data_IF_097409914415
#
_entry.id   IF_097409914415
#
_cell.length_a   1.000
_cell.length_b   1.000
_cell.length_c   1.000
_cell.angle_alpha   90.00
_cell.angle_beta   90.00
_cell.angle_gamma   90.00
#
_symmetry.space_group_name_H-M   'P 1'
#
loop_
_entity.id
_entity.type
_entity.pdbx_description
1 polymer ?
#
# COMPACT_ATOMS: atom_id res chain seq x y z
N UNK A 1 9.50 -49.28 11.72
CA UNK A 1 9.01 -48.21 10.51
C UNK A 1 8.16 -47.66 10.71
N UNK A 2 7.15 -48.02 11.05
CA UNK A 2 5.81 -47.40 11.76
C UNK A 2 6.10 -46.08 12.21
N UNK A 3 7.26 -45.72 13.06
CA UNK A 3 7.19 -44.38 13.80
C UNK A 3 8.06 -43.32 12.82
N UNK A 4 9.11 -43.51 11.90
CA UNK A 4 9.66 -43.20 11.00
C UNK A 4 8.39 -42.40 9.64
N UNK A 5 7.47 -43.31 9.35
CA UNK A 5 6.12 -42.80 8.82
C UNK A 5 5.46 -42.03 9.54
N UNK A 6 4.54 -42.12 10.55
CA UNK A 6 4.35 -41.68 11.63
C UNK A 6 5.00 -39.74 11.55
N UNK A 7 6.11 -39.48 11.60
CA UNK A 7 7.12 -38.31 11.72
C UNK A 7 6.77 -37.87 10.43
N UNK A 8 6.87 -38.47 9.40
CA UNK A 8 6.91 -37.89 8.14
C UNK A 8 5.40 -37.05 7.94
N UNK A 9 4.69 -37.99 7.86
CA UNK A 9 2.89 -37.44 7.98
C UNK A 9 2.63 -36.13 9.02
N UNK A 10 3.18 -36.16 10.13
CA UNK A 10 3.19 -35.03 10.77
C UNK A 10 3.97 -33.35 10.26
N UNK A 11 5.03 -34.20 9.83
CA UNK A 11 6.08 -32.64 9.40
C UNK A 11 5.06 -32.34 8.01
N UNK A 12 4.67 -33.14 7.05
CA UNK A 12 3.87 -32.90 5.63
C UNK A 12 2.94 -31.91 6.14
N UNK A 13 2.13 -32.48 6.98
CA UNK A 13 1.03 -31.99 7.69
C UNK A 13 1.16 -29.76 8.38
N UNK A 14 2.15 -30.04 9.07
CA UNK A 14 2.68 -28.98 9.33
C UNK A 14 3.08 -28.03 8.69
N UNK A 15 3.90 -28.86 7.61
CA UNK A 15 4.13 -27.44 6.39
C UNK A 15 3.11 -26.87 5.36
N UNK A 16 1.82 -27.78 5.21
CA UNK A 16 0.85 -27.45 4.60
C UNK A 16 -0.17 -26.81 5.12
N UNK A 17 0.22 -26.49 6.81
CA UNK A 17 -0.95 -25.52 7.69
C UNK A 17 0.21 -24.68 7.23
N UNK A 18 1.34 -23.80 7.99
CA UNK A 18 1.67 -23.07 7.89
C UNK A 18 1.76 -22.20 6.63
N UNK A 19 2.39 -22.93 5.60
CA UNK A 19 2.01 -21.96 4.21
C UNK A 19 0.41 -22.29 4.39
N UNK A 20 -0.15 -22.33 4.10
CA UNK A 20 -1.58 -22.11 4.28
C UNK A 20 -2.02 -20.68 5.12
N UNK A 21 -1.66 -21.13 6.27
CA UNK A 21 -1.49 -19.72 7.11
C UNK A 21 -0.48 -18.25 6.31
N UNK A 22 0.41 -18.36 6.43
CA UNK A 22 0.83 -17.32 5.63
C UNK A 22 0.80 -17.13 4.09
N UNK A 23 0.04 -17.79 3.33
CA UNK A 23 -0.63 -17.27 1.92
C UNK A 23 -2.05 -16.48 2.48
N UNK A 24 -2.85 -16.95 3.12
CA UNK A 24 -3.74 -16.62 3.46
C UNK A 24 -3.80 -15.23 4.02
N UNK A 25 -2.82 -15.05 5.19
CA UNK A 25 -1.86 -13.27 5.57
C UNK A 25 -1.62 -12.60 4.24
N UNK A 26 -0.61 -13.26 3.25
CA UNK A 26 -0.49 -12.38 1.88
C UNK A 26 -1.44 -11.80 1.50
N UNK A 27 -2.29 -13.01 1.09
CA UNK A 27 -3.47 -12.19 0.31
C UNK A 27 -4.62 -11.29 0.70
N UNK A 28 -4.95 -11.11 2.24
CA UNK A 28 -5.45 -10.24 3.17
C UNK A 28 -4.75 -9.09 3.20
N UNK A 29 -3.49 -8.73 3.26
CA UNK A 29 -2.59 -7.98 2.93
C UNK A 29 -2.68 -6.83 1.81
N UNK A 30 -2.94 -8.11 0.97
CA UNK A 30 -2.83 -7.52 -0.45
C UNK A 30 -4.24 -7.27 -0.99
N UNK A 31 -5.43 -7.58 -0.29
CA UNK A 31 -6.63 -7.00 -0.46
C UNK A 31 -6.99 -5.76 0.23
N UNK A 32 -6.41 -5.64 1.78
CA UNK A 32 -5.95 -4.20 2.50
C UNK A 32 -5.19 -3.13 1.77
N UNK A 33 -4.09 -3.67 1.37
CA UNK A 33 -3.08 -2.57 0.33
C UNK A 33 -4.42 -2.42 -1.03
N UNK A 34 -4.84 -3.10 -1.38
CA UNK A 34 -5.40 -2.24 -2.75
C UNK A 34 -7.11 -1.42 -2.49
N UNK A 35 -7.58 -1.39 -1.67
CA UNK A 35 -8.49 -0.92 -0.72
C UNK A 35 -7.85 0.57 -0.51
N UNK A 36 -7.01 0.39 0.21
CA UNK A 36 -5.85 1.47 0.52
C UNK A 36 -5.68 2.42 -0.30
N UNK A 37 -5.39 1.88 -1.50
CA UNK A 37 -5.30 2.59 -2.40
C UNK A 37 -6.34 3.67 -3.16
N UNK A 38 -7.59 2.33 -3.11
CA UNK A 38 -8.44 3.40 -3.71
C UNK A 38 -9.39 4.21 -2.90
N UNK A 39 -9.19 4.06 -1.62
CA UNK A 39 -9.86 5.28 -0.51
C UNK A 39 -8.52 5.82 -0.92
N UNK A 40 -7.89 6.24 -1.32
CA UNK A 40 -6.57 7.29 -1.50
C UNK A 40 -7.09 8.16 -2.40
N UNK A 41 -7.36 7.49 -3.67
CA UNK A 41 -7.58 8.16 -4.86
C UNK A 41 -8.62 8.71 -4.73
N UNK A 42 -9.82 8.28 -4.49
CA UNK A 42 -11.25 9.12 -4.13
C UNK A 42 -11.21 10.11 -3.46
N UNK A 43 -10.55 9.64 -2.31
CA UNK A 43 -10.28 10.90 -0.91
C UNK A 43 -9.69 12.07 -2.14
N UNK A 44 -8.27 12.11 -2.88
CA UNK A 44 -7.96 13.07 -3.28
C UNK A 44 -8.56 13.64 -4.68
N UNK A 45 -9.05 13.16 -5.43
CA UNK A 45 -10.61 13.25 -6.29
C UNK A 45 -11.31 13.69 -5.90
N UNK A 46 -12.24 13.44 -4.82
CA UNK A 46 -12.93 14.39 -3.78
C UNK A 46 -12.39 15.80 -3.89
N UNK A 47 -11.31 15.97 -3.12
CA UNK A 47 -10.54 17.18 -2.79
C UNK A 47 -10.54 17.96 -3.82
N UNK A 48 -9.83 17.76 -4.96
CA UNK A 48 -9.65 18.54 -6.25
C UNK A 48 -11.52 18.50 -6.74
N UNK A 49 -12.43 17.97 -6.62
CA UNK A 49 -14.11 18.28 -7.48
C UNK A 49 -14.18 19.54 -6.23
N UNK A 50 -14.58 19.57 -4.85
CA UNK A 50 -14.22 20.40 -3.45
C UNK A 50 -13.28 22.19 -4.08
N UNK A 51 -12.57 21.67 -4.29
CA UNK A 51 -11.79 22.72 -4.38
C UNK A 51 -12.03 23.88 -5.73
N UNK A 52 -12.42 22.96 -6.76
CA UNK A 52 -12.97 23.33 -8.24
C UNK A 52 -14.55 24.11 -7.76
N UNK A 53 -14.98 23.51 -6.85
CA UNK A 53 -16.36 24.45 -6.60
C UNK A 53 -15.73 25.44 -5.64
N UNK A 54 -15.20 25.59 -5.16
CA UNK A 54 -15.18 26.66 -4.22
C UNK A 54 -14.66 27.80 -5.47
N UNK A 55 -13.67 27.39 -6.45
CA UNK A 55 -12.93 28.57 -7.07
C UNK A 55 -14.14 28.95 -8.14
N UNK A 56 -15.06 27.87 -8.65
CA UNK A 56 -16.14 27.98 -9.62
C UNK A 56 -17.49 29.39 -8.48
N UNK A 57 -16.94 28.89 -7.39
CA UNK A 57 -18.15 29.82 -5.96
C UNK A 57 -17.43 31.59 -6.40
N UNK A 58 -16.04 31.57 -6.32
CA UNK A 58 -15.41 32.69 -6.06
C UNK A 58 -15.55 33.80 -7.12
N UNK A 59 -15.33 32.92 -8.82
CA UNK A 59 -15.47 33.34 -9.69
C UNK A 59 -17.25 34.13 -10.07
N UNK A 60 -18.55 33.43 -9.44
CA UNK A 60 -19.53 33.72 -9.57
C UNK A 60 -20.04 34.80 -8.64
N UNK A 61 -19.69 35.18 -7.49
CA UNK A 61 -19.92 35.90 -6.76
C UNK A 61 -18.93 37.53 -5.92
N UNK A 62 -19.95 38.39 -6.29
CA UNK A 62 -19.32 39.74 -6.23
C UNK A 62 -18.36 39.87 -4.78
N UNK A 63 -17.16 40.83 -4.73
CA UNK A 63 -17.05 40.68 -3.89
C UNK A 63 -17.49 41.84 -2.60
N UNK A 64 -16.81 40.58 -1.62
CA UNK A 64 -17.36 41.06 -0.26
C UNK A 64 -17.52 40.33 1.26
N UNK A 65 -16.92 40.36 2.28
CA UNK A 65 -17.05 39.29 3.34
C UNK A 65 -16.09 37.76 3.15
N UNK A 66 -17.01 37.31 1.88
CA UNK A 66 -16.62 35.79 1.89
C UNK A 66 -15.56 35.93 1.51
N UNK A 67 -14.25 36.66 1.39
CA UNK A 67 -12.83 36.24 0.87
C UNK A 67 -12.29 35.70 1.98
N UNK A 68 -12.35 35.57 3.21
CA UNK A 68 -11.49 34.93 4.99
C UNK A 68 -12.50 33.61 4.57
N UNK A 69 -13.34 33.13 4.47
CA UNK A 69 -13.51 31.96 4.22
C UNK A 69 -12.89 31.30 3.32
N UNK A 70 -12.77 32.06 1.58
CA UNK A 70 -12.80 31.47 0.79
C UNK A 70 -10.89 31.15 0.73
N UNK A 71 -10.46 32.08 1.45
CA UNK A 71 -8.60 31.95 1.19
C UNK A 71 -8.45 30.76 2.45
N UNK A 72 -9.20 30.88 3.68
CA UNK A 72 -9.39 29.78 4.66
C UNK A 72 -9.27 28.07 3.74
N UNK A 73 -10.62 28.54 3.60
CA UNK A 73 -10.90 27.06 2.54
C UNK A 73 -9.77 26.36 1.80
N UNK A 74 -9.18 27.81 0.87
CA UNK A 74 -8.26 27.44 -0.28
C UNK A 74 -6.70 26.98 0.27
N UNK A 75 -6.42 27.21 1.65
CA UNK A 75 -5.34 26.39 2.42
C UNK A 75 -5.30 25.32 3.22
N UNK A 76 -6.69 24.68 3.55
CA UNK A 76 -6.47 23.78 4.38
C UNK A 76 -7.41 22.88 3.42
N UNK A 77 -7.52 22.81 1.91
CA UNK A 77 -7.78 21.64 1.60
C UNK A 77 -6.61 21.37 0.57
N UNK A 78 -5.80 21.96 -0.05
CA UNK A 78 -4.20 21.47 -0.27
C UNK A 78 -3.51 20.44 0.91
N UNK A 79 -3.39 21.53 2.22
CA UNK A 79 -2.88 20.64 3.47
C UNK A 79 -3.40 19.36 3.85
N UNK A 80 -4.73 19.41 3.81
CA UNK A 80 -5.24 18.20 3.93
C UNK A 80 -5.21 16.90 3.05
N UNK A 81 -4.97 17.41 1.44
CA UNK A 81 -4.50 16.35 0.75
C UNK A 81 -3.02 16.09 0.54
N UNK A 82 -1.99 17.10 1.41
CA UNK A 82 -0.83 16.81 1.44
C UNK A 82 -0.67 15.60 2.73
N UNK A 83 -1.60 16.40 3.64
CA UNK A 83 -1.60 15.25 4.67
C UNK A 83 -1.86 14.04 4.80
N UNK A 84 -3.06 13.41 3.94
CA UNK A 84 -3.60 12.86 3.32
C UNK A 84 -2.76 11.05 2.89
N UNK A 85 -2.13 12.27 1.78
CA UNK A 85 -0.90 11.15 0.80
C UNK A 85 0.12 11.09 1.70
N UNK A 86 0.87 11.85 2.74
CA UNK A 86 1.75 11.40 3.84
C UNK A 86 1.42 10.50 4.92
N UNK A 87 -0.02 10.29 5.35
CA UNK A 87 -0.57 9.65 5.81
C UNK A 87 -0.13 7.80 4.94
N UNK A 88 -1.05 8.14 3.91
CA UNK A 88 -1.32 6.51 3.09
C UNK A 88 0.05 6.27 2.50
N UNK A 89 1.41 7.58 2.47
CA UNK A 89 2.71 6.77 1.59
C UNK A 89 3.14 5.91 3.31
N UNK A 90 2.96 6.07 4.82
CA UNK A 90 3.39 5.43 5.68
C UNK A 90 2.63 4.36 6.09
N UNK A 91 1.78 4.41 5.83
CA UNK A 91 0.75 3.03 6.01
C UNK A 91 1.05 1.62 4.74
N UNK A 92 1.32 2.54 3.33
CA UNK A 92 1.54 1.57 2.54
C UNK A 92 3.32 0.72 2.80
N UNK A 93 4.39 1.69 3.31
CA UNK A 93 4.96 1.05 3.67
C UNK A 93 5.30 0.42 4.76
N UNK A 94 4.57 0.84 5.62
CA UNK A 94 4.01 -0.65 7.11
C UNK A 94 3.82 -1.75 6.39
N UNK A 95 2.59 -1.58 5.64
CA UNK A 95 2.09 -2.91 4.70
C UNK A 95 2.90 -4.01 3.73
N UNK A 96 4.08 -3.35 3.09
CA UNK A 96 4.77 -3.55 2.31
C UNK A 96 6.33 -4.07 3.59
N UNK A 97 6.65 -3.91 4.71
CA UNK A 97 7.33 -4.02 5.64
C UNK A 97 6.96 -5.73 6.24
N UNK A 98 5.65 -5.63 6.42
CA UNK A 98 5.33 -6.61 7.12
C UNK A 98 4.53 -7.83 6.23
N UNK A 99 4.53 -7.70 4.61
CA UNK A 99 4.55 -8.57 3.54
C UNK A 99 5.91 -8.92 3.13
N UNK A 100 7.46 -8.32 3.50
CA UNK A 100 8.46 -8.71 3.54
C UNK A 100 8.88 -9.24 4.78
N UNK A 101 8.53 -9.16 6.12
CA UNK A 101 8.76 -9.90 7.27
C UNK A 101 7.92 -11.33 7.44
N UNK A 102 6.59 -11.49 6.44
CA UNK A 102 6.09 -12.66 6.34
C UNK A 102 6.64 -13.54 5.13
N UNK A 103 7.75 -13.00 3.87
CA UNK A 103 8.06 -13.77 3.25
C UNK A 103 9.94 -14.26 4.06
N UNK A 104 10.40 -12.99 4.84
CA UNK A 104 11.52 -13.57 5.87
C UNK A 104 10.93 -14.88 6.84
N UNK A 105 10.08 -14.70 7.00
CA UNK A 105 9.20 -15.86 8.49
C UNK A 105 9.52 -16.92 7.29
N UNK A 106 8.74 -17.11 6.79
CA UNK A 106 8.56 -18.48 5.33
C UNK A 106 9.92 -19.00 4.72
N UNK A 107 11.06 -18.00 4.46
CA UNK A 107 12.27 -18.36 4.66
C UNK A 107 13.13 -19.16 5.42
N UNK A 108 12.62 -18.89 6.80
CA UNK A 108 13.60 -19.56 7.73
C UNK A 108 12.82 -20.62 8.04
N UNK A 109 11.34 -20.53 8.24
CA UNK A 109 10.81 -21.54 8.90
C UNK A 109 10.49 -22.65 8.26
N UNK A 110 10.16 -22.60 6.71
CA UNK A 110 10.32 -23.84 6.02
C UNK A 110 11.44 -24.90 5.57
N UNK A 111 12.87 -24.21 6.22
CA UNK A 111 14.10 -24.93 6.66
C UNK A 111 13.94 -25.39 7.39
N UNK A 112 13.28 -25.38 8.55
CA UNK A 112 13.06 -26.12 10.20
C UNK A 112 12.01 -27.02 9.55
N UNK A 113 11.27 -26.68 8.94
CA UNK A 113 10.35 -28.10 8.64
C UNK A 113 9.76 -28.87 8.03
N UNK A 114 10.50 -28.85 6.40
CA UNK A 114 10.60 -29.79 6.15
C UNK A 114 11.82 -29.98 5.15
N UNK A 115 12.58 -30.65 4.79
CA UNK A 115 13.70 -31.19 3.39
C UNK A 115 13.44 -30.35 2.71
N UNK A 116 14.80 -29.69 1.72
CA UNK A 116 14.37 -28.94 0.53
C UNK A 116 13.69 -29.72 -0.58
N UNK A 117 13.81 -30.64 -0.71
CA UNK A 117 12.86 -31.20 -1.89
C UNK A 117 11.52 -31.56 -1.52
N UNK A 118 11.03 -31.37 -0.29
CA UNK A 118 9.56 -30.74 0.17
C UNK A 118 9.24 -29.67 0.14
N UNK A 119 10.04 -28.46 0.75
CA UNK A 119 9.58 -27.24 0.63
C UNK A 119 9.70 -26.95 -1.36
N UNK A 120 10.41 -27.53 -2.22
CA UNK A 120 10.03 -27.44 -3.33
C UNK A 120 9.00 -27.57 -4.20
N UNK A 121 8.03 -28.04 -3.60
CA UNK A 121 6.55 -28.35 -4.48
C UNK A 121 5.60 -27.24 -3.71
N UNK A 122 6.03 -26.25 -2.57
CA UNK A 122 5.44 -25.35 -2.41
C UNK A 122 6.29 -23.87 -2.64
N UNK A 123 5.04 -23.21 -3.97
CA UNK A 123 5.59 -21.93 -4.56
C UNK A 123 5.88 -21.02 -3.43
N UNK A 124 6.67 -20.35 -3.95
CA UNK A 124 7.01 -19.26 -2.80
C UNK A 124 5.73 -17.89 -2.43
N UNK A 125 5.22 -18.22 -1.34
CA UNK A 125 4.00 -17.57 -1.10
C UNK A 125 3.81 -15.90 -1.44
N UNK A 126 4.81 -14.90 -2.12
CA UNK A 126 5.02 -13.97 -2.82
C UNK A 126 4.95 -14.32 -4.42
N UNK A 127 4.33 -15.45 -4.68
CA UNK A 127 4.38 -16.17 -6.41
C UNK A 127 6.12 -15.76 -7.25
N UNK A 128 6.69 -15.57 -6.94
CA UNK A 128 8.12 -15.63 -7.37
C UNK A 128 9.08 -16.88 -6.94
N UNK A 129 9.59 -18.06 -7.83
CA UNK A 129 10.46 -18.94 -7.50
C UNK A 129 11.62 -18.65 -7.57
N UNK A 130 12.02 -17.25 -7.96
CA UNK A 130 13.36 -16.66 -8.07
C UNK A 130 13.81 -16.14 -6.43
N UNK A 131 14.86 -16.82 -6.57
CA UNK A 131 15.89 -15.71 -5.51
C UNK A 131 16.22 -15.01 -4.82
N UNK A 132 16.06 -13.92 -4.04
CA UNK A 132 15.46 -12.93 -3.69
C UNK A 132 16.66 -12.29 -4.21
N UNK A 133 17.87 -12.46 -4.78
CA UNK A 133 18.91 -11.31 -5.18
C UNK A 133 18.67 -10.44 -6.77
N UNK A 134 17.48 -10.65 -7.15
CA UNK A 134 17.07 -9.78 -8.48
C UNK A 134 15.90 -8.78 -8.05
N UNK A 135 15.64 -8.80 -7.32
CA UNK A 135 14.26 -7.61 -7.35
C UNK A 135 14.62 -5.99 -7.22
N UNK A 136 15.42 -5.65 -8.38
CA UNK A 136 15.41 -3.86 -8.18
C UNK A 136 15.01 -3.56 -9.45
N UNK A 137 14.27 -4.34 -10.86
CA UNK A 137 13.86 -3.37 -11.82
C UNK A 137 12.66 -3.40 -12.31
N UNK A 138 11.30 -3.18 -11.23
CA UNK A 138 10.45 -2.66 -11.61
C UNK A 138 10.14 -1.03 -10.93
N UNK A 139 10.52 0.02 -12.65
CA UNK A 139 10.54 1.11 -12.26
C UNK A 139 9.26 1.79 -12.09
N UNK A 140 8.37 1.36 -11.70
CA UNK A 140 7.39 2.20 -11.07
C UNK A 140 6.26 1.15 -10.21
N UNK A 141 7.00 1.33 -8.54
CA UNK A 141 6.48 0.48 -7.16
C UNK A 141 5.35 1.45 -7.47
N UNK A 142 4.21 1.27 -7.41
CA UNK A 142 2.87 1.23 -7.16
C UNK A 142 2.84 2.54 -5.81
N UNK A 143 4.15 1.91 -5.07
CA UNK A 143 4.15 2.61 -3.44
C UNK A 143 4.57 4.33 -3.61
N UNK A 144 4.81 5.04 -5.01
CA UNK A 144 5.27 5.97 -4.91
C UNK A 144 4.19 6.74 -5.74
N UNK A 145 3.36 6.03 -6.05
CA UNK A 145 1.36 6.62 -6.28
C UNK A 145 1.25 7.62 -5.38
N UNK A 146 0.83 7.57 -3.88
CA UNK A 146 1.07 8.70 -3.03
C UNK A 146 1.75 9.70 -3.09
N UNK A 147 3.13 9.40 -3.07
CA UNK A 147 4.00 10.94 -3.25
C UNK A 147 3.90 11.59 -5.05
N UNK A 148 3.11 10.76 -5.99
CA UNK A 148 2.60 12.03 -6.88
C UNK A 148 1.73 12.59 -6.50
N UNK A 149 0.59 12.26 -5.64
CA UNK A 149 -0.48 13.31 -4.97
C UNK A 149 0.05 14.51 -4.12
N UNK A 150 1.32 13.65 -3.48
CA UNK A 150 1.89 14.64 -2.15
C UNK A 150 3.18 15.68 -3.08
N UNK A 151 2.86 15.62 -4.28
CA UNK A 151 3.56 16.63 -5.15
C UNK A 151 2.56 17.68 -6.20
N UNK A 152 1.54 16.91 -6.23
CA UNK A 152 0.97 17.72 -7.03
C UNK A 152 0.20 18.50 -6.13
N UNK A 153 -0.47 19.08 -4.80
CA UNK A 153 -0.82 19.29 -4.34
C UNK A 153 -0.01 20.74 -3.88
N UNK A 154 0.98 20.94 -3.49
CA UNK A 154 2.05 22.28 -3.93
C UNK A 154 2.18 22.78 -4.87
N UNK A 155 2.27 21.97 -6.25
CA UNK A 155 2.14 22.77 -7.50
C UNK A 155 1.25 22.96 -8.18
N UNK A 156 -0.25 22.65 -8.12
CA UNK A 156 -1.34 22.91 -7.93
C UNK A 156 -1.62 24.37 -7.34
N UNK A 157 -0.77 24.57 -5.79
CA UNK A 157 -1.01 25.59 -4.84
C UNK A 157 -0.34 27.19 -5.54
N UNK A 158 0.79 26.47 -5.78
CA UNK A 158 2.13 27.53 -6.37
C UNK A 158 1.19 28.52 -7.67
N UNK A 159 0.39 27.77 -8.82
CA UNK A 159 0.19 27.80 -9.94
C UNK A 159 -0.94 28.70 -9.28
N UNK A 160 -2.16 28.27 -8.44
CA UNK A 160 -3.06 29.16 -8.20
C UNK A 160 -3.05 30.39 -7.43
N UNK A 161 -1.93 30.29 -7.14
CA UNK A 161 -1.18 31.61 -5.80
C UNK A 161 -0.68 32.90 -7.18
N UNK A 162 0.05 32.30 -8.32
CA UNK A 162 0.38 32.83 -9.02
C UNK A 162 -0.48 33.05 -10.50
N UNK A 163 -1.31 32.78 -10.52
CA UNK A 163 -3.01 33.22 -11.44
C UNK A 163 -3.65 34.06 -11.05
#
# INVERSE_FOLDING_TARGET
MAIVESVSVEKKAAIEIFYDKVREQIRSENELYNQRIIWLITMQAFLFATLGLILQAKYSTSPGLRDAIFYVSFILIPLTGVYVGLACYRMLGQARDNLDALGKLWDMKSVDLADAKEISFYPHPKGLNEPIRKRDLSPVRAAYIPLIFVFVWPIFFIFLILA
#
